data_IF_697288762986
#
_entry.id   IF_697288762986
#
_cell.length_a   1.000
_cell.length_b   1.000
_cell.length_c   1.000
_cell.angle_alpha   90.00
_cell.angle_beta   90.00
_cell.angle_gamma   90.00
#
_symmetry.space_group_name_H-M   'P 1'
#
loop_
_entity.id
_entity.type
_entity.pdbx_description
1 polymer ?
#
# COMPACT_ATOMS: atom_id res chain seq x y z
N UNK A 1 -1.88 22.21 29.28
CA UNK A 1 -1.02 21.26 28.67
C UNK A 1 0.26 21.03 28.91
N UNK A 2 0.00 19.69 29.71
CA UNK A 2 1.36 18.80 30.14
C UNK A 2 2.10 17.86 28.85
N UNK A 3 3.20 18.00 28.80
CA UNK A 3 4.49 17.44 28.11
C UNK A 3 4.11 15.40 28.40
N UNK A 4 3.78 14.90 27.57
CA UNK A 4 3.91 13.24 27.63
C UNK A 4 5.18 13.17 28.57
N UNK A 5 6.47 13.46 28.44
CA UNK A 5 7.77 13.60 29.04
C UNK A 5 7.66 13.87 30.48
N UNK A 6 6.90 15.11 30.70
CA UNK A 6 6.57 15.49 32.31
C UNK A 6 5.80 14.37 33.10
N UNK A 7 4.82 13.97 32.09
CA UNK A 7 3.74 13.20 32.80
C UNK A 7 4.18 11.40 32.85
N UNK A 8 5.21 11.36 32.55
CA UNK A 8 5.79 9.95 32.61
C UNK A 8 7.07 9.89 33.64
N UNK A 9 7.76 10.77 33.52
CA UNK A 9 9.02 11.34 34.53
C UNK A 9 8.73 12.47 35.53
N UNK A 10 7.62 13.30 35.56
CA UNK A 10 7.20 14.21 37.13
C UNK A 10 8.59 15.63 36.36
N UNK A 11 9.30 15.46 35.53
CA UNK A 11 10.19 16.76 35.34
C UNK A 11 10.44 16.78 33.86
N UNK A 12 10.53 18.07 33.25
CA UNK A 12 10.89 18.85 32.15
C UNK A 12 12.46 18.22 31.71
N UNK A 13 12.41 17.98 30.27
CA UNK A 13 13.41 17.50 29.73
C UNK A 13 14.24 19.19 30.07
N UNK A 14 15.77 18.76 30.10
CA UNK A 14 16.79 19.72 30.32
C UNK A 14 17.73 19.27 29.01
N UNK A 15 18.46 20.56 28.60
CA UNK A 15 18.90 20.21 27.49
C UNK A 15 20.57 20.71 27.91
N UNK A 16 20.71 21.08 29.15
CA UNK A 16 22.06 21.45 29.49
C UNK A 16 22.78 19.79 29.45
N UNK A 17 23.93 19.91 28.64
CA UNK A 17 24.83 18.61 28.67
C UNK A 17 24.78 17.36 29.44
N UNK A 18 25.02 16.17 29.08
CA UNK A 18 24.77 14.74 29.29
C UNK A 18 25.63 14.67 30.71
N UNK A 19 25.28 15.19 31.76
CA UNK A 19 25.88 15.36 33.08
C UNK A 19 24.78 14.52 33.97
N UNK A 20 24.26 12.73 34.20
CA UNK A 20 23.66 12.83 34.78
C UNK A 20 24.82 12.77 36.06
N UNK A 21 23.47 13.52 36.77
CA UNK A 21 24.40 13.68 38.13
C UNK A 21 23.86 12.82 38.92
N UNK A 22 24.86 11.93 38.64
CA UNK A 22 23.81 10.72 40.21
C UNK A 22 24.35 11.48 41.34
N UNK A 23 23.37 12.55 41.80
CA UNK A 23 23.46 12.83 43.07
C UNK A 23 21.74 11.94 43.48
N UNK A 24 21.82 11.36 44.71
CA UNK A 24 21.09 11.06 46.03
C UNK A 24 19.60 10.78 46.06
N UNK A 25 19.44 9.86 46.85
CA UNK A 25 18.39 8.76 46.83
C UNK A 25 16.38 9.45 46.63
N UNK A 26 15.66 9.06 45.67
CA UNK A 26 15.34 9.13 45.42
C UNK A 26 14.12 8.54 46.84
N UNK A 27 13.85 9.19 47.27
CA UNK A 27 12.39 8.31 48.71
C UNK A 27 11.52 9.29 48.71
N UNK A 28 11.25 9.88 48.18
CA UNK A 28 10.06 10.75 48.17
C UNK A 28 9.33 11.64 46.55
N UNK A 29 10.36 11.19 45.28
CA UNK A 29 9.62 11.47 44.45
C UNK A 29 8.25 11.07 43.65
N UNK A 30 8.43 9.23 44.14
CA UNK A 30 7.82 8.71 43.48
C UNK A 30 6.51 8.76 43.96
N UNK A 31 6.30 9.07 45.60
CA UNK A 31 4.97 9.43 46.30
C UNK A 31 4.30 10.76 45.53
N UNK A 32 4.65 11.64 44.79
CA UNK A 32 4.66 12.80 44.10
C UNK A 32 3.74 12.39 42.57
N UNK A 33 4.28 11.51 42.57
CA UNK A 33 4.13 11.13 40.61
C UNK A 33 2.75 10.15 40.26
N UNK A 34 2.62 9.81 41.87
CA UNK A 34 1.47 8.58 41.36
C UNK A 34 0.21 9.40 41.23
N UNK A 35 0.28 10.24 41.46
CA UNK A 35 -1.40 11.43 41.79
C UNK A 35 -1.61 11.35 40.61
N UNK A 36 -0.52 12.37 39.81
CA UNK A 36 -0.03 12.83 38.34
C UNK A 36 -0.57 12.22 37.57
N UNK A 37 -0.10 10.91 37.49
CA UNK A 37 -0.08 9.82 36.52
C UNK A 37 -1.45 9.38 36.58
N UNK A 38 -2.42 9.04 37.40
CA UNK A 38 -3.58 8.66 38.04
C UNK A 38 -4.30 9.49 37.25
N UNK A 39 -3.95 10.80 37.71
CA UNK A 39 -5.27 11.78 36.89
C UNK A 39 -5.33 11.74 35.06
N UNK A 40 -3.70 11.96 34.86
CA UNK A 40 -3.76 11.85 33.38
C UNK A 40 -4.23 10.32 32.68
N UNK A 41 -4.17 9.44 33.26
CA UNK A 41 -4.73 8.19 32.90
C UNK A 41 -6.24 8.33 33.09
N UNK A 42 -7.22 8.64 34.00
CA UNK A 42 -8.49 9.33 34.21
C UNK A 42 -8.91 10.20 33.20
N UNK A 43 -8.32 10.98 32.90
CA UNK A 43 -8.59 12.04 31.49
C UNK A 43 -8.09 11.41 30.61
N UNK A 44 -7.36 11.00 30.10
CA UNK A 44 -7.44 9.93 29.04
C UNK A 44 -8.18 9.05 28.31
N UNK A 45 -8.86 8.54 29.88
CA UNK A 45 -9.86 7.19 29.69
C UNK A 45 -11.12 7.79 29.14
N UNK A 46 -11.25 8.95 30.24
CA UNK A 46 -12.54 10.20 29.93
C UNK A 46 -12.18 10.60 28.10
N UNK A 47 -11.12 10.73 27.74
CA UNK A 47 -11.38 11.17 26.25
C UNK A 47 -11.17 9.90 25.30
N UNK A 48 -11.14 8.78 25.71
CA UNK A 48 -11.74 7.82 24.19
C UNK A 48 -12.96 7.77 24.94
N UNK A 49 -13.25 7.33 25.90
CA UNK A 49 -14.91 7.04 26.14
C UNK A 49 -15.30 7.99 25.39
N UNK A 50 -15.24 9.82 25.63
CA UNK A 50 -16.32 10.94 24.78
C UNK A 50 -16.10 10.28 22.82
N UNK A 51 -14.52 10.02 22.56
CA UNK A 51 -14.11 9.67 21.22
C UNK A 51 -15.19 8.45 20.69
N UNK A 52 -15.12 7.11 21.66
CA UNK A 52 -15.61 6.06 21.27
C UNK A 52 -17.48 6.72 20.82
N UNK A 53 -18.06 7.68 22.20
CA UNK A 53 -19.22 7.78 21.77
C UNK A 53 -19.86 8.29 20.74
N UNK A 54 -18.37 9.32 19.85
CA UNK A 54 -18.88 9.68 18.51
C UNK A 54 -18.49 9.26 17.83
N UNK A 55 -17.59 8.30 17.88
CA UNK A 55 -17.07 7.08 16.74
C UNK A 55 -18.22 6.42 16.20
N UNK A 56 -18.85 5.84 17.60
CA UNK A 56 -19.49 4.26 17.24
C UNK A 56 -21.14 4.82 17.25
N UNK A 57 -21.50 6.09 17.74
CA UNK A 57 -22.91 6.93 16.78
C UNK A 57 -23.69 6.36 15.79
N UNK A 58 -21.76 7.13 14.39
CA UNK A 58 -22.39 6.20 13.40
C UNK A 58 -21.95 4.84 12.64
N UNK A 59 -21.80 3.99 13.51
CA UNK A 59 -20.91 2.94 13.19
C UNK A 59 -21.93 1.73 13.26
N UNK A 60 -22.17 1.53 11.64
CA UNK A 60 -22.85 0.49 11.31
C UNK A 60 -22.42 -1.39 11.93
N UNK A 61 -23.47 -1.87 12.63
CA UNK A 61 -22.96 -3.39 12.79
C UNK A 61 -22.65 -4.20 11.71
N UNK A 62 -21.25 -5.00 11.62
CA UNK A 62 -20.63 -5.65 10.08
C UNK A 62 -22.02 -6.66 10.30
N UNK A 63 -22.29 -6.75 8.95
CA UNK A 63 -23.02 -8.34 8.53
C UNK A 63 -22.36 -9.41 9.34
N UNK A 64 -23.14 -10.62 9.31
CA UNK A 64 -22.06 -11.73 9.96
C UNK A 64 -22.74 -12.55 8.81
N UNK A 65 -21.27 -13.01 8.21
CA UNK A 65 -21.25 -13.73 6.72
C UNK A 65 -20.93 -15.09 7.65
N UNK A 66 -21.34 -16.89 7.26
CA UNK A 66 -21.63 -17.65 7.29
C UNK A 66 -20.27 -18.43 6.67
N UNK A 67 -19.54 -19.69 7.45
CA UNK A 67 -18.68 -20.13 6.38
C UNK A 67 -19.44 -20.63 5.18
N UNK A 68 -19.36 -20.71 3.52
CA UNK A 68 -20.18 -21.35 2.82
C UNK A 68 -20.69 -19.99 2.06
N UNK A 69 -21.08 -19.23 2.56
CA UNK A 69 -21.68 -17.80 1.63
C UNK A 69 -20.65 -17.49 0.51
N UNK A 70 -21.57 -16.67 -0.26
CA UNK A 70 -20.58 -16.31 -1.48
C UNK A 70 -20.94 -14.81 -1.83
N UNK A 71 -19.69 -13.80 -1.76
CA UNK A 71 -19.73 -13.50 -1.33
C UNK A 71 -19.01 -12.38 -2.67
N UNK A 72 -19.24 -10.69 -2.95
CA UNK A 72 -18.44 -10.30 -4.16
C UNK A 72 -17.30 -9.62 -3.42
N UNK A 73 -16.33 -9.51 -3.97
CA UNK A 73 -15.06 -8.62 -3.36
C UNK A 73 -14.75 -7.64 -4.26
N UNK A 74 -14.67 -5.84 -3.43
CA UNK A 74 -14.63 -4.57 -4.06
C UNK A 74 -13.47 -4.90 -4.54
N UNK A 75 -13.03 -4.11 -6.07
CA UNK A 75 -11.85 -4.38 -7.13
C UNK A 75 -11.19 -3.22 -6.61
N UNK A 76 -11.47 -2.24 -5.63
CA UNK A 76 -11.09 -0.58 -5.37
C UNK A 76 -9.16 -1.42 -5.08
N UNK A 77 -8.82 -2.15 -4.42
CA UNK A 77 -7.48 -2.27 -4.21
C UNK A 77 -6.75 -3.77 -5.10
N UNK A 78 -7.29 -4.17 -5.75
CA UNK A 78 -7.48 -5.04 -6.73
C UNK A 78 -6.87 -4.74 -8.09
N UNK A 79 -6.08 -5.25 -8.84
CA UNK A 79 -5.56 -4.49 -10.66
C UNK A 79 -6.19 -5.53 -10.96
N UNK A 80 -7.22 -5.42 -12.13
CA UNK A 80 -7.74 -6.09 -12.96
C UNK A 80 -7.52 -6.07 -14.19
N UNK A 81 -7.62 -7.23 -15.64
CA UNK A 81 -7.15 -6.76 -16.59
C UNK A 81 -7.14 -5.90 -17.18
N UNK A 82 -7.89 -4.97 -16.83
CA UNK A 82 -8.35 -4.37 -17.61
C UNK A 82 -7.72 -3.00 -17.81
N UNK A 83 -6.96 -2.43 -18.52
CA UNK A 83 -6.37 -1.19 -18.63
C UNK A 83 -6.63 0.47 -17.97
N UNK A 84 -7.96 0.57 -17.77
CA UNK A 84 -8.40 1.85 -17.31
C UNK A 84 -9.49 0.80 -16.31
N UNK A 85 -9.78 1.69 -15.27
CA UNK A 85 -10.68 2.12 -13.85
C UNK A 85 -11.85 2.17 -14.03
N UNK A 86 -11.80 2.79 -15.10
CA UNK A 86 -13.61 3.41 -15.76
C UNK A 86 -13.73 2.28 -16.23
N UNK A 87 -13.62 1.49 -16.52
CA UNK A 87 -14.27 0.06 -17.23
C UNK A 87 -14.00 -0.98 -16.69
N UNK A 88 -13.20 -0.98 -15.48
CA UNK A 88 -12.91 -2.52 -14.44
C UNK A 88 -14.09 -2.52 -13.62
N UNK A 89 -14.90 -3.67 -13.58
CA UNK A 89 -15.64 -3.73 -12.81
C UNK A 89 -15.41 -3.55 -11.08
N UNK A 90 -16.62 -3.34 -10.83
CA UNK A 90 -16.84 -2.84 -9.58
C UNK A 90 -16.74 -3.65 -8.52
N UNK A 91 -17.56 -4.71 -8.67
CA UNK A 91 -17.30 -6.20 -7.72
C UNK A 91 -16.65 -7.52 -8.12
N UNK A 92 -15.91 -7.86 -7.80
CA UNK A 92 -15.24 -9.42 -8.42
C UNK A 92 -15.65 -10.51 -7.86
N UNK A 93 -15.82 -11.56 -8.76
CA UNK A 93 -16.82 -12.71 -8.27
C UNK A 93 -17.68 -13.13 -7.39
N UNK A 94 -18.38 -14.49 -7.40
CA UNK A 94 -18.68 -14.45 -6.08
C UNK A 94 -17.86 -15.71 -5.41
N UNK A 95 -17.21 -15.19 -4.14
CA UNK A 95 -15.83 -15.98 -3.40
C UNK A 95 -16.44 -16.25 -2.50
N UNK A 96 -16.07 -17.88 -1.92
CA UNK A 96 -16.96 -18.43 -0.92
C UNK A 96 -15.98 -18.27 0.27
N UNK A 97 -16.54 -17.85 1.54
CA UNK A 97 -16.43 -17.44 2.91
C UNK A 97 -16.30 -18.53 3.13
N UNK A 98 -14.45 -19.38 3.65
CA UNK A 98 -13.70 -20.04 3.78
C UNK A 98 -13.94 -19.94 5.99
N UNK A 99 -13.75 -18.91 6.40
CA UNK A 99 -14.32 -18.69 8.10
C UNK A 99 -13.95 -17.41 8.39
N UNK A 100 -14.61 -17.20 9.04
CA UNK A 100 -14.28 -15.97 9.75
C UNK A 100 -13.69 -15.62 11.06
N UNK A 101 -12.23 -14.62 10.74
CA UNK A 101 -11.14 -14.32 11.29
C UNK A 101 -11.58 -13.55 12.58
N UNK A 102 -12.34 -12.70 12.52
CA UNK A 102 -12.97 -11.92 14.00
C UNK A 102 -13.96 -11.09 13.74
N UNK A 103 -14.59 -10.07 14.07
CA UNK A 103 -15.92 -9.51 14.47
C UNK A 103 -15.88 -8.32 12.93
N UNK A 104 -14.96 -7.91 12.27
CA UNK A 104 -14.83 -7.63 10.79
C UNK A 104 -14.02 -7.74 9.69
N UNK A 105 -13.83 -9.31 9.39
CA UNK A 105 -12.69 -9.68 9.04
C UNK A 105 -13.18 -11.13 8.05
N UNK A 106 -13.02 -12.02 7.07
CA UNK A 106 -13.31 -12.55 6.27
C UNK A 106 -12.04 -13.38 5.59
N UNK A 107 -12.04 -14.65 5.54
CA UNK A 107 -10.91 -15.59 4.90
C UNK A 107 -12.25 -15.47 3.39
N UNK A 108 -11.32 -15.35 2.64
CA UNK A 108 -12.61 -15.58 1.13
C UNK A 108 -11.56 -16.93 -0.05
N UNK A 109 -12.01 -17.60 -0.45
CA UNK A 109 -11.62 -19.12 -1.27
C UNK A 109 -11.49 -18.22 -2.68
N UNK A 110 -9.85 -17.52 -2.97
CA UNK A 110 -9.19 -17.01 -3.87
C UNK A 110 -9.18 -17.82 -5.03
N UNK A 111 -9.27 -17.93 -6.41
CA UNK A 111 -8.74 -18.60 -7.29
C UNK A 111 -7.19 -18.39 -7.71
N UNK A 112 -6.60 -19.54 -8.51
CA UNK A 112 -5.18 -19.46 -8.81
C UNK A 112 -5.05 -17.91 -9.15
N UNK A 113 -5.28 -17.38 -9.85
CA UNK A 113 -5.00 -15.79 -10.77
C UNK A 113 -4.99 -14.98 -9.61
N UNK A 114 -5.70 -14.91 -8.34
CA UNK A 114 -5.39 -14.16 -7.59
C UNK A 114 -4.51 -14.57 -6.46
N UNK A 115 -3.66 -15.06 -6.48
CA UNK A 115 -2.56 -15.78 -5.57
C UNK A 115 -1.61 -14.98 -4.81
N UNK A 116 -1.38 -13.72 -5.20
CA UNK A 116 -0.51 -12.63 -5.00
C UNK A 116 -1.15 -12.09 -3.99
N UNK A 117 -2.53 -12.02 -4.10
CA UNK A 117 -3.29 -11.02 -3.26
C UNK A 117 -3.65 -11.92 -1.28
N UNK A 118 -3.54 -11.18 -0.75
CA UNK A 118 -3.95 -11.74 0.69
C UNK A 118 -5.44 -12.22 0.78
N UNK A 119 -5.78 -13.61 1.14
CA UNK A 119 -6.65 -13.78 1.28
C UNK A 119 -8.09 -13.35 2.00
N UNK A 120 -7.69 -12.73 3.06
CA UNK A 120 -8.12 -11.99 4.26
C UNK A 120 -8.77 -10.73 3.55
N UNK A 121 -10.03 -10.54 4.08
CA UNK A 121 -10.69 -8.89 3.54
C UNK A 121 -11.58 -8.32 4.56
N UNK A 122 -11.64 -7.10 4.64
CA UNK A 122 -12.15 -6.70 5.78
C UNK A 122 -13.70 -6.44 5.53
N UNK A 123 -14.38 -6.81 6.09
CA UNK A 123 -16.35 -6.15 5.72
C UNK A 123 -16.84 -5.53 4.88
N UNK A 124 -16.08 -4.77 5.06
CA UNK A 124 -16.62 -3.15 3.93
C UNK A 124 -16.06 -3.21 2.76
N UNK A 125 -15.27 -4.05 1.91
CA UNK A 125 -14.97 -4.72 1.30
C UNK A 125 -15.73 -5.60 -0.14
N UNK A 126 -16.78 -6.25 0.93
CA UNK A 126 -17.44 -7.47 1.00
C UNK A 126 -19.19 -6.98 0.95
N UNK A 127 -19.81 -7.24 -0.13
CA UNK A 127 -21.13 -7.14 -0.17
C UNK A 127 -21.55 -8.71 -0.77
N UNK A 128 -22.85 -9.39 -0.19
CA UNK A 128 -23.71 -10.46 -0.64
C UNK A 128 -23.77 -10.25 -2.12
N UNK A 129 -23.82 -11.93 -2.85
CA UNK A 129 -24.18 -11.79 -4.40
C UNK A 129 -25.93 -11.23 -4.43
N UNK A 130 -26.01 -10.12 -4.91
CA UNK A 130 -27.34 -9.92 -5.49
C UNK A 130 -27.90 -10.29 -6.73
N UNK A 131 -28.81 -11.05 -6.40
CA UNK A 131 -29.70 -11.91 -7.33
C UNK A 131 -30.07 -10.95 -8.23
N UNK A 132 -30.25 -10.76 -9.90
CA UNK A 132 -30.52 -9.71 -10.94
C UNK A 132 -31.88 -10.27 -10.71
N UNK A 133 -32.87 -9.35 -11.01
CA UNK A 133 -34.43 -9.72 -10.84
C UNK A 133 -34.95 -10.37 -12.42
N UNK A 134 -33.59 -9.81 -13.35
CA UNK A 134 -33.90 -10.18 -14.62
C UNK A 134 -33.45 -11.73 -15.20
N UNK A 135 -34.46 -12.12 -16.02
CA UNK A 135 -33.84 -13.80 -16.47
C UNK A 135 -32.64 -14.09 -16.88
N UNK A 136 -31.98 -14.72 -16.64
CA UNK A 136 -30.84 -14.95 -17.92
C UNK A 136 -29.49 -14.10 -17.86
N UNK A 137 -29.28 -12.97 -16.78
CA UNK A 137 -28.67 -12.06 -16.17
C UNK A 137 -27.32 -12.80 -15.45
N UNK A 138 -26.29 -13.41 -15.84
CA UNK A 138 -25.12 -13.76 -15.28
C UNK A 138 -24.21 -12.72 -14.90
N UNK A 139 -24.48 -12.20 -13.52
CA UNK A 139 -23.99 -10.76 -13.27
C UNK A 139 -22.13 -11.19 -13.11
N UNK A 140 -22.36 -12.29 -13.00
CA UNK A 140 -20.73 -12.89 -13.00
C UNK A 140 -20.29 -13.51 -14.04
N UNK A 141 -19.66 -12.30 -14.58
CA UNK A 141 -18.46 -12.21 -16.10
C UNK A 141 -17.45 -13.28 -14.89
N UNK A 142 -16.72 -13.77 -15.65
CA UNK A 142 -15.71 -14.84 -15.33
C UNK A 142 -14.57 -13.52 -13.96
N UNK A 143 -13.92 -14.07 -12.83
CA UNK A 143 -13.07 -13.65 -12.06
C UNK A 143 -12.50 -12.79 -13.27
N UNK A 144 -11.72 -11.66 -12.76
CA UNK A 144 -10.76 -11.30 -13.80
C UNK A 144 -9.89 -11.68 -13.73
N UNK A 145 -8.73 -12.21 -14.50
CA UNK A 145 -7.48 -12.83 -15.08
C UNK A 145 -6.72 -11.27 -14.77
N UNK A 146 -6.36 -11.07 -13.09
CA UNK A 146 -5.27 -10.35 -13.12
C UNK A 146 -3.74 -11.14 -13.75
N UNK A 147 -3.54 -10.77 -14.61
CA UNK A 147 -2.32 -11.03 -15.75
C UNK A 147 -1.04 -10.16 -14.93
N UNK A 148 -0.73 -10.56 -13.91
CA UNK A 148 0.33 -10.63 -13.29
C UNK A 148 1.38 -10.80 -14.29
N UNK A 149 1.19 -10.60 -15.53
CA UNK A 149 2.28 -10.73 -16.71
C UNK A 149 2.61 -9.01 -17.38
N UNK A 150 3.42 -8.23 -16.01
CA UNK A 150 4.85 -7.40 -16.71
C UNK A 150 5.62 -8.23 -17.97
N UNK A 151 5.00 -8.05 -18.82
CA UNK A 151 5.65 -9.00 -20.06
C UNK A 151 7.07 -8.03 -20.18
N UNK A 152 8.32 -8.01 -19.84
CA UNK A 152 9.05 -7.45 -19.72
C UNK A 152 9.78 -7.99 -20.81
N UNK A 153 8.76 -6.40 -21.72
CA UNK A 153 9.17 -6.66 -23.24
C UNK A 153 10.71 -5.87 -23.32
N UNK A 154 11.22 -7.36 -24.29
CA UNK A 154 13.01 -7.45 -24.30
C UNK A 154 13.46 -5.85 -24.92
N UNK A 155 14.03 -5.03 -23.82
CA UNK A 155 14.78 -3.86 -25.26
C UNK A 155 15.77 -4.37 -25.84
N UNK A 156 15.40 -4.07 -27.64
CA UNK A 156 16.52 -4.07 -28.54
C UNK A 156 17.86 -3.52 -28.61
N UNK A 157 17.79 -2.03 -27.93
CA UNK A 157 18.46 -0.49 -28.08
C UNK A 157 18.08 0.36 -27.91
N UNK A 158 18.91 0.91 -26.74
CA UNK A 158 18.69 1.94 -26.48
C UNK A 158 18.93 3.16 -27.52
N UNK A 159 18.25 4.19 -28.31
CA UNK A 159 18.37 5.12 -29.30
C UNK A 159 19.19 6.55 -29.16
N UNK A 160 18.83 6.80 -27.98
CA UNK A 160 19.18 8.28 -27.44
C UNK A 160 19.21 8.26 -25.95
N UNK A 161 19.38 9.39 -24.98
CA UNK A 161 19.03 10.09 -23.90
C UNK A 161 19.18 11.41 -23.81
N UNK A 162 18.15 11.62 -22.37
CA UNK A 162 17.89 12.97 -22.41
C UNK A 162 17.53 13.25 -20.74
N UNK A 163 17.70 14.43 -20.31
CA UNK A 163 17.33 15.30 -18.52
C UNK A 163 15.84 15.56 -18.79
N UNK A 164 15.04 15.36 -18.44
CA UNK A 164 13.47 15.81 -18.15
C UNK A 164 13.68 16.73 -16.60
N UNK A 165 13.85 17.41 -16.45
CA UNK A 165 13.02 18.28 -14.55
C UNK A 165 14.79 17.36 -13.97
N UNK A 166 15.51 17.17 -14.46
CA UNK A 166 16.81 16.08 -13.23
C UNK A 166 16.57 14.76 -13.37
N UNK A 167 15.79 14.17 -14.16
CA UNK A 167 15.48 12.60 -14.10
C UNK A 167 16.04 12.47 -15.57
N UNK A 168 16.92 11.44 -15.52
CA UNK A 168 17.16 10.87 -16.57
C UNK A 168 16.53 9.78 -17.69
N UNK A 169 16.18 10.19 -18.75
CA UNK A 169 15.19 9.22 -19.53
C UNK A 169 16.14 8.54 -20.85
N UNK A 170 15.73 7.64 -21.36
CA UNK A 170 16.10 6.79 -22.77
C UNK A 170 15.11 6.69 -23.60
N UNK A 171 15.43 7.01 -24.65
CA UNK A 171 14.38 6.54 -26.21
C UNK A 171 14.72 5.28 -26.78
N UNK A 172 13.87 4.02 -26.18
CA UNK A 172 13.69 2.66 -26.35
C UNK A 172 13.64 1.92 -27.29
N UNK A 173 14.03 1.18 -28.26
CA UNK A 173 13.89 0.21 -28.99
C UNK A 173 13.48 -0.72 -28.39
N UNK A 174 12.38 -1.37 -28.75
CA UNK A 174 11.66 -2.68 -28.37
C UNK A 174 12.07 -3.53 -29.52
N UNK A 175 12.22 -5.03 -29.03
CA UNK A 175 12.24 -5.73 -29.79
C UNK A 175 11.16 -6.73 -30.41
N UNK A 176 11.23 -7.07 -31.55
CA UNK A 176 9.50 -7.27 -32.72
C UNK A 176 9.38 -5.80 -33.31
N UNK A 177 9.74 -5.05 -32.67
CA UNK A 177 9.20 -3.43 -33.09
C UNK A 177 10.07 -3.04 -34.42
N UNK A 178 11.32 -3.14 -34.23
CA UNK A 178 12.46 -2.73 -35.18
C UNK A 178 12.37 -2.13 -35.82
N UNK A 179 11.24 -2.61 -37.03
CA UNK A 179 10.69 -1.84 -38.41
C UNK A 179 9.97 -0.49 -38.42
N UNK A 180 9.09 0.06 -37.34
CA UNK A 180 8.70 0.67 -37.03
C UNK A 180 9.13 1.75 -36.08
N UNK A 181 9.66 3.05 -36.50
CA UNK A 181 10.54 3.70 -35.72
C UNK A 181 9.70 4.79 -34.52
N UNK A 182 7.92 4.29 -35.22
CA UNK A 182 6.90 5.74 -34.31
C UNK A 182 6.71 4.39 -32.69
N UNK A 183 7.15 3.19 -32.68
CA UNK A 183 7.16 2.61 -31.49
C UNK A 183 7.92 2.77 -30.61
N UNK A 184 9.20 3.61 -30.90
CA UNK A 184 10.10 3.72 -29.97
C UNK A 184 9.84 5.03 -28.67
N UNK A 185 10.06 4.13 -27.56
CA UNK A 185 9.25 4.87 -26.32
C UNK A 185 10.48 5.25 -25.28
N UNK A 186 9.82 6.54 -25.07
CA UNK A 186 11.13 7.36 -23.79
C UNK A 186 10.54 6.56 -22.05
N UNK A 187 11.59 5.86 -22.06
CA UNK A 187 11.53 5.26 -20.62
C UNK A 187 12.08 5.73 -19.79
N UNK A 188 12.27 6.12 -18.18
CA UNK A 188 12.89 6.10 -17.35
C UNK A 188 14.08 5.57 -16.81
N UNK A 189 15.03 6.04 -16.50
CA UNK A 189 16.69 4.95 -16.50
C UNK A 189 16.07 3.76 -15.02
N UNK A 190 15.09 4.19 -14.27
CA UNK A 190 14.64 3.51 -13.57
C UNK A 190 13.82 2.17 -13.75
N UNK A 191 13.71 2.15 -14.94
CA UNK A 191 13.23 0.80 -15.85
C UNK A 191 14.35 -0.17 -16.54
N UNK A 192 15.37 0.62 -16.91
CA UNK A 192 16.62 0.18 -17.80
C UNK A 192 17.99 -0.71 -16.56
N UNK A 193 17.06 -0.63 -15.24
CA UNK A 193 18.29 -1.27 -14.08
C UNK A 193 18.47 -2.66 -14.24
N UNK A 194 17.46 -3.01 -14.98
CA UNK A 194 17.52 -5.18 -15.56
C UNK A 194 18.73 -4.97 -16.68
N UNK A 195 18.90 -3.77 -17.32
CA UNK A 195 19.66 -3.72 -18.81
C UNK A 195 20.96 -3.14 -18.70
N UNK A 196 21.92 -3.19 -18.06
CA UNK A 196 23.19 -2.56 -17.71
C UNK A 196 23.53 -2.34 -18.96
N UNK A 197 23.66 -3.49 -19.65
CA UNK A 197 25.03 -4.06 -21.06
C UNK A 197 24.39 -2.82 -22.23
N UNK A 198 23.16 -3.01 -22.65
CA UNK A 198 22.40 -1.56 -23.46
C UNK A 198 23.12 -0.40 -23.22
N UNK A 199 22.61 -0.03 -21.98
CA UNK A 199 23.02 1.68 -21.19
C UNK A 199 24.94 1.78 -21.58
N UNK A 200 25.57 0.57 -21.09
CA UNK A 200 26.86 0.68 -21.48
C UNK A 200 27.22 0.73 -22.72
N UNK A 201 26.76 -0.05 -23.59
CA UNK A 201 27.35 0.22 -25.23
C UNK A 201 26.72 1.83 -25.78
N UNK A 202 25.66 2.09 -25.30
CA UNK A 202 24.63 3.33 -25.66
C UNK A 202 25.85 4.54 -24.92
N UNK A 203 26.46 4.74 -23.56
CA UNK A 203 27.28 5.79 -23.49
C UNK A 203 28.80 5.27 -24.26
N UNK A 204 29.67 4.18 -24.42
CA UNK A 204 30.35 4.17 -25.18
C UNK A 204 30.70 4.54 -26.50
N UNK A 205 29.41 4.57 -27.08
CA UNK A 205 28.89 5.47 -28.49
C UNK A 205 28.32 6.56 -28.66
N UNK A 206 28.01 7.18 -27.41
CA UNK A 206 27.56 8.62 -27.56
C UNK A 206 28.22 9.13 -26.16
N UNK A 207 29.23 9.65 -25.89
CA UNK A 207 29.84 9.55 -24.31
C UNK A 207 29.27 11.14 -24.06
N UNK A 208 29.01 11.76 -25.19
CA UNK A 208 28.60 13.39 -24.71
C UNK A 208 27.23 13.25 -24.52
N UNK A 209 26.39 12.59 -24.40
CA UNK A 209 25.04 12.42 -24.12
C UNK A 209 24.50 11.91 -22.56
N UNK A 210 23.76 12.63 -21.85
CA UNK A 210 23.42 13.07 -20.20
C UNK A 210 23.22 11.10 -20.43
N UNK A 211 23.89 10.32 -19.06
CA UNK A 211 24.63 9.20 -18.22
C UNK A 211 23.96 9.97 -17.17
N UNK A 212 24.17 7.89 -16.87
CA UNK A 212 23.65 7.65 -15.29
C UNK A 212 24.78 8.64 -14.32
N UNK A 213 24.46 9.38 -13.72
CA UNK A 213 25.86 9.70 -12.52
C UNK A 213 26.38 8.19 -11.59
N UNK A 214 27.57 8.20 -12.26
CA UNK A 214 28.52 7.20 -11.45
C UNK A 214 29.25 7.91 -10.24
N UNK A 215 29.04 8.22 -9.56
CA UNK A 215 29.63 8.22 -7.89
C UNK A 215 31.26 7.64 -8.43
N UNK A 216 31.94 8.04 -8.90
CA UNK A 216 33.42 8.18 -8.77
C UNK A 216 33.71 7.70 -7.30
N UNK A 217 34.00 6.58 -6.67
CA UNK A 217 35.11 6.12 -5.83
C UNK A 217 36.30 6.34 -5.88
#
# INVERSE_FOLDING_TARGET
>A
MQSPFFTIYGRNPSFDSIHISQDSPSGNSSTKLQPLQQAVKEELESAIRRFKKYADRNRTIPPDFQPGDKLCLASKTIKTTRHTKKLSERWLGPFEVIKNIGSHAYHLRLPQQLKSVLPFFHVSLLEPVKKSTIPNWNQFSQPPVIVEEKEECKVAQVLDSKLKRGKLWYLVEWKGFSEDPERSTWEPASKLTKSPDLVKTFHSLYPEKPGPITSRV
#
